data_IF_204997410373
#
_entry.id   IF_204997410373
#
_cell.length_a   1.000
_cell.length_b   1.000
_cell.length_c   1.000
_cell.angle_alpha   90.00
_cell.angle_beta   90.00
_cell.angle_gamma   90.00
#
_symmetry.space_group_name_H-M   'P 1'
#
loop_
_entity.id
_entity.type
_entity.pdbx_description
1 polymer ?
#
# COMPACT_ATOMS: atom_id res chain seq x y z
N UNK A 1 -75.46 4.11 12.58
CA UNK A 1 -73.96 4.72 11.22
C UNK A 1 -72.79 5.23 11.86
N UNK A 2 -71.70 4.21 11.67
CA UNK A 2 -70.37 4.80 12.41
C UNK A 2 -69.21 4.23 11.34
N UNK A 3 -68.54 4.95 10.62
CA UNK A 3 -67.69 4.92 9.48
C UNK A 3 -66.68 4.08 9.65
N UNK A 4 -66.38 3.47 9.02
CA UNK A 4 -65.11 2.64 9.41
C UNK A 4 -64.02 3.30 8.15
N UNK A 5 -63.15 3.91 8.54
CA UNK A 5 -61.49 4.41 8.15
C UNK A 5 -60.96 3.32 7.69
N UNK A 6 -60.87 3.24 6.51
CA UNK A 6 -59.98 2.21 5.59
C UNK A 6 -58.39 2.97 5.35
N UNK A 7 -57.57 2.51 6.61
CA UNK A 7 -55.79 3.01 5.84
C UNK A 7 -55.35 1.93 5.09
N UNK A 8 -55.47 2.65 3.81
CA UNK A 8 -54.40 2.09 3.30
C UNK A 8 -52.37 2.15 3.17
N UNK A 9 -51.71 1.13 3.70
CA UNK A 9 -50.55 1.33 4.02
C UNK A 9 -49.80 1.49 2.38
N UNK A 10 -49.16 2.31 2.22
CA UNK A 10 -48.26 2.71 0.94
C UNK A 10 -47.03 1.81 1.09
N UNK A 11 -46.78 0.34 0.84
CA UNK A 11 -45.38 -0.34 0.90
C UNK A 11 -44.24 0.31 0.12
N UNK A 12 -43.45 1.69 1.02
CA UNK A 12 -42.14 1.68 -0.26
C UNK A 12 -41.24 0.38 -0.32
N UNK A 13 -41.29 -0.18 -1.58
CA UNK A 13 -39.72 -1.03 -1.60
C UNK A 13 -38.88 -0.69 -1.77
N UNK A 14 -38.00 -0.62 -0.78
CA UNK A 14 -36.50 -0.03 -0.68
C UNK A 14 -35.84 -1.08 -1.56
N UNK A 15 -35.33 -0.61 -2.83
CA UNK A 15 -34.57 -1.37 -3.76
C UNK A 15 -33.40 -1.26 -2.98
N UNK A 16 -33.46 -2.54 -2.05
CA UNK A 16 -31.41 -3.13 -2.36
C UNK A 16 -30.42 -2.76 -3.90
N UNK A 17 -29.83 -2.24 -3.65
CA UNK A 17 -28.81 -1.85 -4.79
C UNK A 17 -27.79 -3.52 -4.49
N UNK A 18 -27.50 -4.62 -5.11
CA UNK A 18 -26.68 -5.39 -4.53
C UNK A 18 -25.38 -4.46 -4.99
N UNK A 19 -24.75 -4.27 -4.11
CA UNK A 19 -23.13 -4.14 -4.43
C UNK A 19 -22.11 -5.29 -4.47
N UNK A 20 -22.22 -6.24 -5.77
CA UNK A 20 -21.52 -7.36 -5.99
C UNK A 20 -19.96 -7.11 -6.52
N UNK A 21 -19.64 -7.15 -4.77
CA UNK A 21 -17.83 -7.26 -4.84
C UNK A 21 -18.01 -9.00 -4.66
N UNK A 22 -18.34 -9.61 -6.16
CA UNK A 22 -18.46 -10.83 -5.95
C UNK A 22 -16.69 -11.32 -4.93
N UNK A 23 -16.77 -12.22 -3.92
CA UNK A 23 -15.32 -12.23 -3.69
C UNK A 23 -15.10 -13.78 -3.93
N UNK A 24 -13.65 -13.65 -4.55
CA UNK A 24 -12.98 -14.57 -5.06
C UNK A 24 -12.38 -15.15 -3.73
N UNK A 25 -11.86 -16.50 -4.00
CA UNK A 25 -11.00 -16.78 -2.97
C UNK A 25 -10.27 -16.11 -2.25
N UNK A 26 -9.66 -16.67 -0.93
CA UNK A 26 -8.82 -15.72 0.30
C UNK A 26 -8.04 -15.06 -0.92
N UNK A 27 -7.86 -13.89 -0.54
CA UNK A 27 -7.07 -12.66 -1.05
C UNK A 27 -7.00 -12.26 -2.64
N UNK A 28 -7.93 -13.77 -3.74
CA UNK A 28 -8.39 -12.60 -4.70
C UNK A 28 -9.38 -11.70 -4.87
N UNK A 29 -9.04 -10.31 -5.65
CA UNK A 29 -9.63 -9.56 -5.83
C UNK A 29 -9.77 -9.23 -7.25
N UNK A 30 -11.00 -8.99 -7.66
CA UNK A 30 -11.64 -8.83 -9.08
C UNK A 30 -11.02 -6.92 -9.41
N UNK A 31 -10.31 -6.94 -10.32
CA UNK A 31 -10.39 -5.96 -10.94
C UNK A 31 -11.01 -5.19 -12.18
N UNK A 32 -12.28 -6.03 -12.30
CA UNK A 32 -13.24 -5.79 -13.64
C UNK A 32 -14.63 -6.37 -12.99
N UNK A 33 -15.22 -5.71 -13.50
CA UNK A 33 -16.74 -5.79 -12.92
C UNK A 33 -18.06 -6.35 -13.69
N UNK A 34 -17.30 -7.17 -15.07
CA UNK A 34 -18.29 -7.97 -16.13
C UNK A 34 -19.10 -7.44 -17.13
N UNK A 35 -19.22 -5.69 -16.32
CA UNK A 35 -20.21 -4.98 -16.93
C UNK A 35 -20.09 -3.64 -17.99
N UNK A 36 -18.92 -2.69 -17.29
CA UNK A 36 -18.21 -1.59 -17.74
C UNK A 36 -17.07 -1.72 -17.59
N UNK A 37 -16.27 -0.62 -18.61
CA UNK A 37 -15.10 -0.62 -18.44
C UNK A 37 -14.67 0.87 -16.61
N UNK A 38 -15.40 0.97 -15.63
CA UNK A 38 -15.13 1.02 -14.65
C UNK A 38 -13.73 0.96 -13.98
N UNK A 39 -13.01 1.90 -13.38
CA UNK A 39 -11.57 1.39 -13.49
C UNK A 39 -10.38 1.17 -14.33
N UNK A 40 -11.10 1.17 -15.49
CA UNK A 40 -10.39 1.03 -16.95
C UNK A 40 -9.89 2.36 -17.46
N UNK A 41 -9.18 2.52 -18.18
CA UNK A 41 -8.62 3.45 -19.62
C UNK A 41 -7.83 3.44 -20.62
N UNK A 42 -8.60 3.66 -21.00
CA UNK A 42 -7.52 3.81 -22.72
C UNK A 42 -7.04 4.53 -23.11
N UNK A 43 -5.74 4.41 -24.02
CA UNK A 43 -5.31 5.28 -24.59
C UNK A 43 -5.62 6.16 -25.96
N UNK A 44 -5.01 6.02 -26.92
CA UNK A 44 -5.53 6.32 -28.21
C UNK A 44 -6.54 5.25 -28.55
N UNK A 45 -7.12 5.68 -29.54
CA UNK A 45 -8.30 4.62 -29.97
C UNK A 45 -9.08 4.19 -29.20
N UNK A 46 -9.68 5.14 -28.36
CA UNK A 46 -10.73 4.24 -27.09
C UNK A 46 -11.96 3.01 -27.77
N UNK A 47 -12.21 3.77 -28.64
CA UNK A 47 -12.96 2.66 -29.69
C UNK A 47 -13.17 1.30 -29.79
N UNK A 48 -11.23 0.70 -29.15
CA UNK A 48 -10.83 -0.45 -29.22
C UNK A 48 -11.00 -1.65 -28.63
N UNK A 49 -11.49 -0.40 -27.33
CA UNK A 49 -12.37 -1.28 -26.32
C UNK A 49 -13.72 -1.68 -25.78
N UNK A 50 -14.27 -2.79 -25.86
CA UNK A 50 -15.70 -2.58 -25.63
C UNK A 50 -16.42 -4.40 -24.31
N UNK A 51 -17.22 -3.65 -23.67
CA UNK A 51 -17.50 -5.23 -23.07
C UNK A 51 -18.70 -5.73 -23.83
N UNK A 52 -18.85 -7.19 -23.99
CA UNK A 52 -19.10 -8.19 -24.28
C UNK A 52 -19.41 -9.15 -23.77
N UNK A 53 -20.51 -10.12 -23.31
CA UNK A 53 -20.85 -11.28 -22.41
C UNK A 53 -20.08 -11.30 -21.10
N UNK A 54 -20.00 -10.30 -20.42
CA UNK A 54 -18.67 -10.41 -19.63
C UNK A 54 -17.66 -10.52 -19.42
N UNK A 55 -17.12 -10.10 -20.63
CA UNK A 55 -15.43 -9.87 -21.46
C UNK A 55 -15.26 -8.66 -21.75
N UNK A 56 -14.08 -7.53 -21.73
CA UNK A 56 -13.23 -6.95 -22.36
C UNK A 56 -13.14 -7.42 -23.40
N UNK A 57 -13.40 -6.56 -24.80
CA UNK A 57 -13.22 -7.09 -25.80
C UNK A 57 -12.68 -5.98 -26.54
N UNK A 58 -11.00 -6.44 -26.81
CA UNK A 58 -9.98 -5.64 -27.33
C UNK A 58 -10.27 -6.32 -29.02
N UNK A 59 -11.30 -5.21 -29.65
CA UNK A 59 -10.94 -5.18 -31.02
C UNK A 59 -11.00 -3.88 -31.60
N UNK A 60 -10.15 -3.82 -33.15
CA UNK A 60 -10.18 -2.21 -33.87
C UNK A 60 -8.33 -1.91 -33.75
N UNK A 61 -8.01 -0.44 -33.96
CA UNK A 61 -7.03 -0.13 -34.32
C UNK A 61 -6.30 0.15 -33.13
N UNK A 62 -4.84 -0.08 -33.00
CA UNK A 62 -3.70 -0.10 -31.90
C UNK A 62 -4.26 0.75 -30.55
N UNK A 63 -3.81 0.15 -29.72
CA UNK A 63 -4.55 0.49 -28.31
C UNK A 63 -4.01 -0.20 -27.19
N UNK A 64 -4.03 0.66 -25.89
CA UNK A 64 -3.86 -0.03 -24.63
C UNK A 64 -5.29 0.45 -23.66
N UNK A 65 -5.62 -0.27 -23.15
CA UNK A 65 -6.66 -0.16 -21.58
C UNK A 65 -6.09 -0.70 -20.45
N UNK A 66 -5.40 0.54 -19.51
CA UNK A 66 -4.71 0.85 -18.41
C UNK A 66 -5.87 0.60 -17.03
N UNK A 67 -5.45 -0.25 -16.50
CA UNK A 67 -5.91 -0.34 -15.18
C UNK A 67 -5.87 0.95 -14.15
N UNK A 68 -6.89 2.33 -14.00
CA UNK A 68 -6.74 2.81 -13.50
C UNK A 68 -7.37 2.94 -11.81
N UNK A 69 -8.27 1.77 -11.57
CA UNK A 69 -9.13 1.34 -10.35
C UNK A 69 -8.56 1.79 -9.25
N UNK A 70 -9.06 1.66 -7.95
CA UNK A 70 -8.54 2.11 -6.56
C UNK A 70 -7.94 1.20 -6.29
N UNK A 71 -7.93 -0.77 -6.36
CA UNK A 71 -7.40 -1.40 -5.60
C UNK A 71 -5.78 -1.16 -5.81
N UNK A 72 -5.50 -1.16 -4.20
CA UNK A 72 -3.76 -1.00 -4.37
C UNK A 72 -3.44 0.43 -4.81
N UNK A 73 -4.31 1.91 -5.07
CA UNK A 73 -3.87 2.88 -5.76
C UNK A 73 -3.75 2.67 -6.94
N UNK A 74 -4.09 1.63 -7.60
CA UNK A 74 -4.04 1.11 -9.50
C UNK A 74 -1.91 0.86 -9.03
N UNK A 75 -0.96 0.95 -8.62
CA UNK A 75 -0.12 0.63 -8.29
C UNK A 75 0.58 -0.83 -7.49
N UNK A 76 0.94 -1.94 -7.86
CA UNK A 76 1.15 -3.23 -8.05
C UNK A 76 2.36 -3.54 -7.84
N UNK A 77 3.07 -4.14 -7.27
CA UNK A 77 4.49 -4.50 -6.91
C UNK A 77 4.84 -5.74 -7.06
N UNK A 78 4.51 -6.13 -5.79
CA UNK A 78 4.50 -8.21 -5.55
C UNK A 78 2.96 -8.54 -6.04
N UNK A 79 2.44 -9.39 -6.46
CA UNK A 79 1.02 -9.83 -7.18
C UNK A 79 1.24 -11.26 -7.57
N UNK A 80 -0.02 -12.21 -7.58
CA UNK A 80 -0.32 -12.74 -8.48
C UNK A 80 -1.44 -12.26 -9.19
N UNK A 81 -1.67 -12.04 -10.68
CA UNK A 81 -2.45 -11.81 -11.55
C UNK A 81 -2.82 -12.86 -12.08
N UNK A 82 -4.52 -13.12 -12.49
CA UNK A 82 -4.89 -14.21 -13.37
C UNK A 82 -6.13 -13.35 -14.26
N UNK A 83 -6.29 -13.69 -15.28
CA UNK A 83 -6.64 -13.49 -16.84
C UNK A 83 -7.05 -14.76 -17.40
N UNK A 84 -8.88 -14.54 -17.54
CA UNK A 84 -9.33 -15.54 -18.49
C UNK A 84 -9.12 -15.12 -20.20
N UNK A 85 -8.62 -15.50 -20.93
CA UNK A 85 -8.36 -14.95 -22.20
C UNK A 85 -8.78 -16.02 -23.59
N UNK A 86 -9.23 -15.42 -24.36
CA UNK A 86 -10.19 -16.01 -25.12
C UNK A 86 -9.69 -15.23 -26.95
N UNK A 87 -8.81 -15.97 -27.82
CA UNK A 87 -8.79 -14.96 -29.06
C UNK A 87 -9.31 -15.70 -30.33
N UNK A 88 -9.96 -15.04 -31.46
CA UNK A 88 -10.10 -15.53 -32.69
C UNK A 88 -9.06 -15.73 -33.49
N UNK A 89 -9.37 -16.72 -34.42
CA UNK A 89 -7.86 -16.92 -35.35
C UNK A 89 -7.11 -15.47 -35.98
N UNK A 90 -6.00 -15.43 -35.91
CA UNK A 90 -4.89 -14.70 -36.48
C UNK A 90 -4.89 -13.24 -35.32
N UNK A 91 -5.52 -13.30 -34.20
CA UNK A 91 -5.32 -12.52 -33.08
C UNK A 91 -4.00 -11.89 -32.46
N UNK A 92 -3.58 -10.94 -32.28
CA UNK A 92 -2.68 -10.61 -31.94
C UNK A 92 -3.08 -9.73 -29.96
N UNK A 93 -2.03 -9.92 -28.97
CA UNK A 93 -2.66 -8.87 -28.09
C UNK A 93 -1.59 -9.17 -27.20
N UNK A 94 -2.31 -8.63 -25.46
CA UNK A 94 -0.76 -8.95 -24.71
C UNK A 94 -1.60 -8.29 -23.43
N UNK A 95 -1.21 -8.84 -22.53
CA UNK A 95 -1.64 -8.81 -20.87
C UNK A 95 -0.19 -7.77 -20.53
N UNK A 96 -0.15 -6.85 -19.76
CA UNK A 96 0.68 -6.00 -19.16
C UNK A 96 0.77 -5.95 -17.56
N UNK A 97 2.00 -5.65 -17.58
CA UNK A 97 1.83 -5.51 -15.95
C UNK A 97 3.29 -4.33 -15.32
N UNK A 98 3.46 -3.86 -14.21
CA UNK A 98 4.71 -2.76 -14.47
C UNK A 98 4.47 -1.79 -15.09
N UNK A 99 3.41 -1.59 -15.38
CA UNK A 99 3.03 -0.80 -16.48
C UNK A 99 2.73 0.94 -15.75
N UNK A 100 2.57 1.90 -16.59
CA UNK A 100 1.74 3.38 -15.76
C UNK A 100 0.97 3.95 -17.19
N UNK A 101 -0.60 4.71 -17.10
CA UNK A 101 -0.91 4.87 -18.37
C UNK A 101 -0.09 5.44 -19.01
N UNK A 102 -0.62 6.18 -20.55
CA UNK A 102 0.15 6.47 -21.48
C UNK A 102 -1.19 6.24 -22.46
N UNK A 103 -1.31 7.71 -22.83
CA UNK A 103 -2.10 8.30 -23.90
C UNK A 103 -1.86 7.50 -25.52
N UNK A 104 -0.56 7.55 -25.58
CA UNK A 104 -0.37 7.02 -27.06
C UNK A 104 1.05 6.29 -27.08
N UNK A 105 1.02 5.62 -28.13
CA UNK A 105 2.11 4.99 -28.83
C UNK A 105 2.56 3.65 -27.78
N UNK A 106 3.35 2.84 -28.01
CA UNK A 106 3.99 1.74 -27.41
C UNK A 106 4.25 1.92 -26.48
N UNK A 107 3.67 1.19 -25.34
CA UNK A 107 3.79 0.95 -23.87
C UNK A 107 5.52 0.90 -23.54
N UNK A 108 5.50 2.13 -22.95
CA UNK A 108 7.16 2.17 -22.50
C UNK A 108 7.92 1.81 -21.21
N UNK A 109 6.89 1.70 -20.22
CA UNK A 109 7.50 0.81 -19.11
C UNK A 109 6.60 -0.31 -18.51
N UNK A 110 7.23 -1.42 -17.94
CA UNK A 110 6.82 -2.22 -17.74
C UNK A 110 7.49 -3.60 -18.48
N UNK A 111 6.20 -4.58 -18.58
CA UNK A 111 6.53 -5.91 -19.32
C UNK A 111 5.34 -6.22 -20.04
N UNK A 112 5.28 -6.95 -21.45
CA UNK A 112 4.26 -8.12 -21.31
C UNK A 112 4.05 -8.89 -21.59
N UNK A 113 2.98 -10.17 -21.63
CA UNK A 113 2.83 -11.32 -21.58
C UNK A 113 1.96 -11.55 -22.82
N UNK A 114 2.46 -12.50 -23.90
CA UNK A 114 2.23 -12.17 -25.01
C UNK A 114 0.41 -13.08 -25.53
N UNK A 115 -0.01 -12.29 -26.13
CA UNK A 115 -1.36 -12.92 -26.40
C UNK A 115 -1.34 -13.33 -27.80
N UNK A 116 -0.76 -14.74 -28.78
CA UNK A 116 -0.91 -15.10 -29.67
C UNK A 116 -0.90 -16.57 -29.88
N UNK A 117 -2.56 -17.43 -30.33
CA UNK A 117 -2.02 -18.68 -30.68
C UNK A 117 -1.90 -18.96 -32.07
N UNK A 118 -2.29 -17.55 -33.10
CA UNK A 118 -2.32 -18.66 -34.60
C UNK A 118 -1.74 -17.45 -35.87
N UNK A 119 -1.26 -15.97 -35.57
CA UNK A 119 -1.22 -15.10 -35.79
C UNK A 119 0.30 -15.09 -36.53
N UNK A 120 0.63 -15.58 -37.86
CA UNK A 120 1.70 -15.84 -38.18
C UNK A 120 2.74 -15.30 -38.60
N UNK A 121 2.17 -13.53 -38.71
CA UNK A 121 3.18 -12.34 -38.92
C UNK A 121 4.36 -12.24 -37.80
N UNK A 122 4.01 -12.62 -36.32
CA UNK A 122 4.89 -12.19 -34.84
C UNK A 122 4.69 -13.96 -34.82
N UNK A 123 5.86 -14.30 -34.20
CA UNK A 123 6.63 -15.82 -34.17
C UNK A 123 6.39 -16.20 -32.73
N UNK A 124 6.37 -14.65 -31.75
CA UNK A 124 6.28 -15.15 -30.35
C UNK A 124 5.12 -15.24 -30.35
N UNK A 125 4.63 -16.02 -29.15
CA UNK A 125 3.24 -16.72 -28.53
C UNK A 125 2.74 -16.80 -27.44
N UNK A 126 1.54 -17.18 -27.05
CA UNK A 126 0.60 -16.62 -25.66
C UNK A 126 1.75 -17.25 -24.68
N UNK A 127 1.56 -16.35 -23.77
CA UNK A 127 2.34 -16.59 -22.45
C UNK A 127 4.18 -16.41 -22.34
N UNK A 128 4.45 -16.09 -23.62
CA UNK A 128 5.81 -15.20 -23.48
C UNK A 128 6.15 -14.45 -22.81
N UNK A 129 6.76 -14.26 -21.91
CA UNK A 129 7.24 -12.93 -21.02
C UNK A 129 8.52 -11.78 -23.05
N UNK A 130 7.42 -11.09 -23.25
CA UNK A 130 7.52 -10.44 -24.76
C UNK A 130 9.61 -9.84 -24.62
N UNK A 131 10.28 -10.31 -25.36
CA UNK A 131 11.54 -10.19 -25.74
C UNK A 131 12.46 -10.48 -24.62
N UNK A 132 11.69 -10.95 -23.36
CA UNK A 132 12.81 -11.20 -22.07
C UNK A 132 12.74 -12.81 -22.25
N UNK A 133 11.68 -13.63 -22.09
CA UNK A 133 11.98 -15.14 -22.40
C UNK A 133 10.33 -15.64 -23.35
N UNK A 134 10.87 -16.17 -24.42
CA UNK A 134 10.29 -16.17 -25.93
C UNK A 134 9.96 -17.31 -25.71
N UNK A 135 8.23 -17.36 -26.33
CA UNK A 135 8.23 -19.09 -26.61
C UNK A 135 7.35 -19.22 -28.19
N UNK A 136 7.73 -19.93 -28.98
CA UNK A 136 7.73 -19.84 -30.96
C UNK A 136 6.24 -21.21 -30.45
N UNK A 137 5.92 -21.66 -29.70
CA UNK A 137 4.23 -22.88 -30.14
C UNK A 137 3.44 -22.21 -29.00
N UNK A 138 2.02 -22.39 -29.61
CA UNK A 138 1.30 -22.13 -28.83
C UNK A 138 0.57 -22.58 -27.68
N UNK A 139 0.52 -22.46 -26.49
CA UNK A 139 0.03 -23.31 -25.67
C UNK A 139 -1.38 -23.64 -25.16
N UNK A 140 -2.15 -22.60 -26.21
CA UNK A 140 -3.43 -22.65 -26.02
C UNK A 140 -4.39 -22.77 -27.60
N UNK A 141 -5.49 -22.77 -27.79
CA UNK A 141 -6.13 -22.93 -29.04
C UNK A 141 -7.19 -21.63 -29.36
N UNK A 142 -7.18 -21.07 -30.27
CA UNK A 142 -7.85 -19.94 -30.70
C UNK A 142 -9.81 -20.65 -30.38
N UNK A 143 -10.29 -19.93 -30.02
CA UNK A 143 -12.26 -19.86 -29.65
C UNK A 143 -12.31 -20.45 -28.63
N UNK A 144 -11.38 -21.01 -27.66
CA UNK A 144 -11.25 -21.71 -26.17
C UNK A 144 -10.69 -20.76 -25.75
N UNK A 145 -11.18 -21.02 -24.48
CA UNK A 145 -10.87 -19.39 -23.08
C UNK A 145 -9.73 -20.95 -22.37
N UNK A 146 -8.70 -19.85 -21.83
CA UNK A 146 -7.77 -20.11 -21.14
C UNK A 146 -7.51 -19.41 -20.20
N UNK A 147 -6.94 -19.40 -18.57
CA UNK A 147 -6.12 -18.70 -17.48
C UNK A 147 -5.06 -18.16 -18.06
N UNK A 148 -4.62 -17.41 -17.95
CA UNK A 148 -3.48 -17.02 -17.87
C UNK A 148 -3.27 -16.74 -16.66
N UNK A 149 -1.81 -17.08 -15.99
CA UNK A 149 -1.95 -16.56 -14.49
C UNK A 149 -0.27 -16.39 -14.31
N UNK A 150 0.14 -14.81 -14.07
CA UNK A 150 1.49 -14.44 -13.55
C UNK A 150 1.51 -13.76 -12.53
N UNK A 151 2.70 -14.48 -12.22
CA UNK A 151 3.14 -13.96 -10.46
C UNK A 151 4.46 -13.27 -10.61
N UNK A 152 4.68 -12.31 -10.16
CA UNK A 152 5.91 -11.21 -9.83
C UNK A 152 6.12 -10.98 -8.36
N UNK A 153 7.12 -11.73 -7.74
CA UNK A 153 7.67 -12.09 -6.47
C UNK A 153 8.84 -11.06 -6.84
N UNK A 154 9.30 -9.77 -6.12
CA UNK A 154 10.61 -8.93 -6.23
C UNK A 154 10.91 -8.83 -7.32
N UNK A 155 11.95 -10.00 -7.88
CA UNK A 155 12.81 -9.45 -9.09
C UNK A 155 12.43 -11.21 -9.50
N UNK A 156 11.49 -12.08 -9.54
CA UNK A 156 11.20 -13.40 -9.98
C UNK A 156 9.78 -13.26 -10.71
N UNK A 157 9.27 -13.54 -11.89
CA UNK A 157 8.58 -14.06 -12.74
C UNK A 157 8.16 -15.13 -13.20
N UNK A 158 6.88 -15.91 -13.14
CA UNK A 158 6.35 -16.93 -13.30
C UNK A 158 5.35 -16.52 -14.30
N UNK A 159 5.08 -17.22 -15.56
CA UNK A 159 3.90 -16.98 -16.42
C UNK A 159 3.36 -18.75 -16.54
N UNK A 160 2.02 -18.84 -16.52
CA UNK A 160 1.43 -19.94 -16.60
C UNK A 160 0.04 -19.94 -17.21
N UNK A 161 -0.28 -21.03 -18.24
CA UNK A 161 -1.34 -20.91 -18.87
C UNK A 161 -2.23 -22.56 -19.19
N UNK A 162 -3.42 -22.08 -18.73
CA UNK A 162 -3.58 -23.54 -18.72
C UNK A 162 -3.41 -24.83 -17.98
N UNK A 163 -2.65 -23.94 -16.89
CA UNK A 163 -2.37 -24.83 -15.88
C UNK A 163 -0.63 -25.71 -16.20
N UNK A 164 0.30 -24.54 -17.04
CA UNK A 164 0.81 -25.00 -17.38
C UNK A 164 2.16 -23.90 -17.47
N UNK A 165 3.18 -24.41 -16.63
CA UNK A 165 4.61 -23.56 -16.22
C UNK A 165 5.16 -23.45 -17.99
N UNK A 166 5.23 -21.78 -18.25
CA UNK A 166 5.41 -21.90 -19.26
C UNK A 166 7.04 -20.72 -19.42
N UNK A 167 7.48 -19.85 -18.12
CA UNK A 167 8.28 -18.70 -18.11
C UNK A 167 8.51 -19.00 -16.65
N UNK A 168 9.69 -19.13 -16.53
CA UNK A 168 10.56 -19.09 -14.97
C UNK A 168 11.47 -18.20 -15.43
N UNK A 169 11.86 -16.55 -14.63
CA UNK A 169 12.45 -15.58 -15.10
C UNK A 169 12.77 -14.79 -14.13
N UNK A 170 14.00 -14.67 -13.63
CA UNK A 170 14.35 -13.29 -12.82
C UNK A 170 15.49 -12.33 -13.62
N UNK A 171 15.03 -11.21 -13.05
CA UNK A 171 15.74 -10.12 -13.30
C UNK A 171 17.33 -10.21 -13.07
N UNK A 172 18.28 -9.52 -13.73
CA UNK A 172 19.67 -9.71 -13.53
C UNK A 172 19.89 -8.40 -12.67
N UNK A 173 21.15 -8.45 -12.31
CA UNK A 173 21.37 -7.15 -11.55
C UNK A 173 23.37 -7.10 -12.12
N UNK A 174 22.93 -5.88 -12.57
CA UNK A 174 22.31 -5.20 -13.25
C UNK A 174 21.36 -5.20 -14.12
N UNK A 175 19.78 -4.17 -14.29
CA UNK A 175 19.06 -5.40 -14.95
C UNK A 175 19.20 -4.75 -16.94
N UNK A 176 19.24 -5.78 -17.58
CA UNK A 176 19.18 -5.93 -19.18
C UNK A 176 18.14 -5.56 -20.04
N UNK A 177 17.54 -5.00 -19.94
CA UNK A 177 16.45 -4.98 -20.85
C UNK A 177 16.83 -4.60 -22.93
N UNK A 178 15.71 -5.07 -23.42
CA UNK A 178 15.93 -5.04 -24.77
C UNK A 178 16.15 -3.26 -25.58
N UNK A 179 17.42 -3.11 -26.20
CA UNK A 179 17.66 -1.82 -26.43
C UNK A 179 16.58 -0.82 -27.09
N UNK A 180 15.37 -1.85 -27.69
CA UNK A 180 14.43 -0.79 -28.33
C UNK A 180 13.18 -0.89 -27.33
N UNK A 181 13.32 -1.08 -25.77
CA UNK A 181 12.18 -1.00 -24.82
C UNK A 181 13.57 -1.19 -23.65
N UNK A 182 13.77 0.18 -22.96
CA UNK A 182 14.60 0.10 -22.08
C UNK A 182 14.10 0.42 -20.60
N UNK A 183 12.67 0.61 -20.53
CA UNK A 183 11.72 0.29 -19.29
C UNK A 183 11.37 -1.11 -18.63
N UNK A 184 11.70 -2.11 -19.38
CA UNK A 184 11.33 -3.45 -19.21
C UNK A 184 12.33 -3.91 -18.02
N UNK A 185 11.42 -2.93 -16.87
CA UNK A 185 12.52 -3.01 -15.69
C UNK A 185 11.71 -2.93 -14.70
N UNK A 186 11.74 -4.68 -13.70
CA UNK A 186 11.01 -4.84 -12.65
C UNK A 186 10.62 -3.83 -11.50
N UNK A 187 9.96 -3.15 -10.85
CA UNK A 187 9.98 -2.40 -10.21
C UNK A 187 8.27 -1.90 -9.42
N UNK A 188 7.62 -1.06 -9.93
CA UNK A 188 5.75 -1.48 -9.61
C UNK A 188 5.05 -0.52 -10.97
N UNK A 189 3.73 -0.83 -10.77
CA UNK A 189 2.78 -0.26 -11.49
C UNK A 189 1.66 -0.96 -11.77
N UNK A 190 0.79 -0.05 -12.55
CA UNK A 190 -0.89 -0.90 -12.97
C UNK A 190 -0.62 -1.79 -14.10
N UNK A 191 -1.70 -2.90 -14.29
CA UNK A 191 -1.68 -3.30 -15.54
C UNK A 191 -2.29 -2.84 -16.89
N UNK A 192 -1.98 -3.76 -18.04
CA UNK A 192 -2.61 -2.78 -19.05
C UNK A 192 -3.14 -4.28 -19.88
N UNK A 193 -4.22 -4.09 -20.96
CA UNK A 193 -4.68 -5.07 -21.87
C UNK A 193 -4.45 -4.35 -23.35
N UNK A 194 -4.23 -4.71 -24.02
CA UNK A 194 -3.64 -4.43 -25.78
C UNK A 194 -4.67 -4.78 -26.75
N UNK A 195 -5.16 -3.92 -27.47
CA UNK A 195 -5.77 -3.81 -28.79
C UNK A 195 -4.64 -4.21 -29.73
N UNK A 196 -4.24 -4.87 -30.64
CA UNK A 196 -3.03 -5.13 -31.58
C UNK A 196 -3.67 -4.12 -33.01
N UNK A 197 -4.46 -4.59 -33.87
CA UNK A 197 -4.57 -3.84 -35.06
C UNK A 197 -6.36 -4.58 -35.46
N UNK A 198 -6.71 -3.88 -36.43
CA UNK A 198 -8.28 -4.28 -36.56
C UNK A 198 -8.51 -5.78 -36.92
N UNK A 199 -7.66 -6.94 -37.42
CA UNK A 199 -7.72 -7.97 -37.62
C UNK A 199 -7.62 -8.86 -37.00
N UNK A 200 -7.38 -8.14 -35.17
CA UNK A 200 -6.89 -9.09 -33.69
C UNK A 200 -8.56 -8.59 -32.84
N UNK A 201 -8.79 -9.92 -32.43
CA UNK A 201 -9.84 -10.22 -32.06
C UNK A 201 -9.75 -10.60 -30.61
N UNK A 202 -9.82 -9.72 -29.14
CA UNK A 202 -9.10 -10.98 -27.84
C UNK A 202 -10.35 -10.32 -26.86
N UNK A 203 -10.31 -11.43 -26.21
CA UNK A 203 -11.65 -11.25 -25.09
C UNK A 203 -10.98 -11.08 -23.88
N UNK A 204 -10.58 -10.67 -22.55
CA UNK A 204 -10.43 -10.83 -21.45
C UNK A 204 -11.73 -11.02 -20.54
N UNK A 205 -11.80 -11.69 -19.32
CA UNK A 205 -12.75 -11.84 -18.12
C UNK A 205 -11.91 -12.55 -17.33
N UNK A 206 -12.42 -12.24 -16.01
CA UNK A 206 -12.06 -12.90 -14.57
C UNK A 206 -10.40 -12.42 -14.33
N UNK A 207 -10.28 -11.17 -14.45
CA UNK A 207 -9.01 -10.71 -14.37
C UNK A 207 -9.08 -9.85 -12.32
N UNK A 208 -8.24 -11.04 -12.09
CA UNK A 208 -8.27 -10.79 -11.00
C UNK A 208 -6.42 -10.86 -10.12
N UNK A 209 -6.44 -10.13 -9.00
CA UNK A 209 -4.89 -9.71 -8.58
C UNK A 209 -5.13 -10.25 -7.17
N UNK A 210 -3.99 -10.90 -6.63
CA UNK A 210 -3.49 -11.27 -5.39
C UNK A 210 -2.76 -10.60 -5.04
N UNK A 211 -2.39 -9.45 -4.47
CA UNK A 211 -1.08 -8.57 -3.87
C UNK A 211 -0.47 -9.16 -2.89
N UNK A 212 1.12 -9.41 -3.24
CA UNK A 212 1.77 -9.57 -2.52
C UNK A 212 2.53 -9.29 -1.68
N UNK A 213 2.84 -8.50 -1.54
CA UNK A 213 2.88 -6.71 -1.07
C UNK A 213 2.21 -6.28 0.18
N UNK A 214 2.61 -6.04 1.16
CA UNK A 214 1.36 -5.84 2.21
C UNK A 214 1.09 -4.10 2.02
N UNK A 215 0.12 -3.86 2.13
CA UNK A 215 -0.08 -2.58 2.14
C UNK A 215 -1.09 -1.99 3.35
N UNK A 216 -0.64 -1.76 4.26
CA UNK A 216 -0.96 -1.50 5.56
C UNK A 216 -0.80 -0.11 6.09
N UNK A 217 -1.59 0.71 6.67
CA UNK A 217 -1.72 2.57 7.15
C UNK A 217 -1.47 2.02 8.32
N UNK A 218 -0.64 2.03 9.38
CA UNK A 218 0.04 1.32 11.14
C UNK A 218 -0.52 3.08 11.68
N UNK A 219 -0.41 4.07 10.98
CA UNK A 219 -0.76 5.37 11.52
C UNK A 219 -2.36 6.29 11.03
N UNK A 220 -3.04 5.48 11.80
CA UNK A 220 -4.69 5.91 10.89
C UNK A 220 -5.61 6.42 12.34
N UNK A 221 -6.21 7.94 12.41
CA UNK A 221 -6.76 7.82 13.27
C UNK A 221 -8.37 8.17 12.82
N UNK A 222 -8.79 8.02 14.05
CA UNK A 222 -10.54 8.38 13.87
C UNK A 222 -11.07 9.95 14.04
N UNK A 223 -10.41 10.80 13.45
CA UNK A 223 -10.34 12.49 13.54
C UNK A 223 -11.41 13.06 13.00
N UNK A 224 -12.17 14.23 13.14
CA UNK A 224 -13.32 14.97 12.06
C UNK A 224 -14.15 14.29 11.62
N UNK A 225 -14.85 13.65 12.70
CA UNK A 225 -16.02 12.85 12.27
C UNK A 225 -15.98 11.70 12.09
N UNK A 226 -14.44 10.68 11.48
CA UNK A 226 -14.56 9.43 11.04
C UNK A 226 -14.87 8.32 12.06
N UNK A 227 -15.26 7.16 11.25
CA UNK A 227 -15.93 6.33 12.20
C UNK A 227 -14.82 4.64 11.01
N UNK A 228 -15.11 4.17 12.56
CA UNK A 228 -14.32 2.90 12.02
C UNK A 228 -14.97 2.14 10.94
N UNK A 229 -16.12 2.13 10.76
CA UNK A 229 -17.20 2.12 9.23
C UNK A 229 -16.35 2.73 7.97
N UNK A 230 -16.01 4.27 8.24
CA UNK A 230 -15.79 5.16 7.05
C UNK A 230 -14.41 4.15 7.10
N UNK A 231 -13.36 3.72 7.68
CA UNK A 231 -12.15 3.28 7.59
C UNK A 231 -12.32 2.33 7.02
N UNK A 232 -13.02 0.74 7.32
CA UNK A 232 -13.50 -0.08 6.63
C UNK A 232 -14.02 -0.20 5.45
N UNK A 233 -14.66 0.61 4.80
CA UNK A 233 -15.22 1.24 3.80
C UNK A 233 -13.81 1.41 2.30
N UNK A 234 -12.94 2.05 2.96
CA UNK A 234 -11.63 2.74 2.48
C UNK A 234 -11.16 1.71 2.19
N UNK A 235 -10.40 0.84 3.24
CA UNK A 235 -9.69 -0.38 3.42
C UNK A 235 -10.01 -1.42 2.11
N UNK A 236 -11.66 -1.88 2.29
CA UNK A 236 -12.01 -2.35 1.32
C UNK A 236 -11.87 -2.23 -0.43
N UNK A 237 -11.76 -0.95 -0.39
CA UNK A 237 -11.98 -0.13 -2.00
C UNK A 237 -10.94 0.09 -2.07
N UNK A 238 -9.80 -0.19 -1.21
CA UNK A 238 -8.53 0.28 -2.34
C UNK A 238 -7.71 -1.06 -1.34
N UNK A 239 -7.64 -1.59 -0.94
CA UNK A 239 -7.19 -3.30 -0.37
C UNK A 239 -6.16 -2.83 0.69
N UNK A 240 -6.63 -1.82 1.19
CA UNK A 240 -5.24 -1.89 2.42
C UNK A 240 -6.23 -1.73 3.70
N UNK A 241 -5.06 -2.41 4.78
CA UNK A 241 -5.14 -3.01 5.96
C UNK A 241 -5.06 -1.76 6.62
N UNK A 242 -5.76 -1.88 8.23
CA UNK A 242 -5.09 -0.10 8.77
C UNK A 242 -5.13 -0.44 10.14
N UNK A 243 -4.15 -0.14 10.62
CA UNK A 243 -4.20 0.11 12.14
C UNK A 243 -4.57 1.52 13.07
N UNK A 244 -5.52 1.23 13.43
CA UNK A 244 -6.61 2.41 14.12
C UNK A 244 -5.67 2.64 15.53
N UNK A 245 -5.12 4.00 15.71
CA UNK A 245 -4.88 4.81 16.74
C UNK A 245 -4.75 5.25 17.94
N UNK A 246 -5.24 4.62 18.94
CA UNK A 246 -5.47 5.74 20.12
C UNK A 246 -4.66 6.74 20.68
N UNK A 247 -5.04 7.94 20.67
CA UNK A 247 -4.14 8.60 21.32
C UNK A 247 -4.17 9.03 22.57
N UNK A 248 -3.08 8.77 23.30
CA UNK A 248 -3.41 8.66 24.75
C UNK A 248 -1.74 9.28 25.40
N UNK A 249 -1.88 9.87 26.80
CA UNK A 249 -1.10 10.51 27.51
C UNK A 249 -1.58 11.91 28.07
N UNK A 250 -0.94 12.64 28.78
CA UNK A 250 -0.80 13.76 29.67
C UNK A 250 -1.63 15.14 28.55
N UNK A 251 -2.98 15.38 28.61
CA UNK A 251 -4.04 16.19 27.81
C UNK A 251 -4.71 15.56 26.62
N UNK A 252 -4.77 13.95 26.54
CA UNK A 252 -5.45 13.77 25.93
C UNK A 252 -7.08 13.10 26.59
N UNK A 253 -8.08 12.49 26.09
CA UNK A 253 -9.15 12.21 26.48
C UNK A 253 -8.91 10.83 27.24
N UNK A 254 -8.06 9.48 26.62
CA UNK A 254 -6.94 8.68 27.10
C UNK A 254 -6.40 9.21 27.90
N UNK A 255 -6.46 8.91 29.15
CA UNK A 255 -5.31 9.32 30.14
C UNK A 255 -5.21 8.43 31.29
N UNK A 256 -5.89 6.98 31.23
CA UNK A 256 -5.64 5.86 32.01
C UNK A 256 -6.46 4.68 31.36
N UNK A 257 -5.89 3.25 32.44
CA UNK A 257 -6.12 2.08 31.51
C UNK A 257 -7.60 2.24 31.12
N UNK A 258 -8.90 2.64 32.07
CA UNK A 258 -10.09 2.55 31.65
C UNK A 258 -10.76 3.66 30.31
N UNK A 259 -9.18 4.41 30.03
CA UNK A 259 -9.59 5.41 29.05
C UNK A 259 -9.18 4.16 27.67
N UNK A 260 -8.11 3.38 27.98
CA UNK A 260 -7.54 2.45 26.92
C UNK A 260 -8.67 1.23 26.35
N UNK A 261 -9.21 0.37 27.78
CA UNK A 261 -10.45 -0.32 27.82
C UNK A 261 -11.78 0.49 26.84
N UNK A 262 -12.32 1.30 26.88
CA UNK A 262 -13.16 2.29 26.14
C UNK A 262 -12.41 2.24 24.70
N UNK A 263 -11.31 1.93 24.16
CA UNK A 263 -11.14 2.59 23.03
C UNK A 263 -11.00 0.85 22.12
N UNK A 264 -10.17 0.03 23.02
CA UNK A 264 -9.92 -1.22 22.44
C UNK A 264 -11.83 -1.91 22.62
N UNK A 265 -12.42 -1.38 23.21
CA UNK A 265 -14.11 -1.96 23.19
C UNK A 265 -14.60 -1.49 21.51
N UNK A 266 -13.93 -0.48 21.22
CA UNK A 266 -14.92 0.54 19.81
C UNK A 266 -14.48 -0.60 18.64
N UNK A 267 -13.42 -0.95 18.64
CA UNK A 267 -12.62 -1.81 17.71
C UNK A 267 -12.95 -3.25 17.93
N UNK A 268 -13.39 -3.84 18.92
CA UNK A 268 -13.51 -5.39 19.11
C UNK A 268 -14.78 -6.24 18.08
N UNK A 269 -13.72 -7.35 17.42
CA UNK A 269 -14.62 -8.08 16.00
C UNK A 269 -14.27 -7.19 14.94
N UNK A 270 -13.47 -6.13 15.19
CA UNK A 270 -13.39 -4.83 13.86
C UNK A 270 -11.75 -5.69 13.03
N UNK A 271 -11.93 -5.62 11.53
CA UNK A 271 -10.95 -6.23 10.73
C UNK A 271 -9.88 -5.02 10.82
N UNK A 272 -9.40 -4.54 11.75
CA UNK A 272 -8.04 -3.91 11.78
C UNK A 272 -7.16 -3.79 13.27
N UNK A 273 -5.63 -3.55 12.89
CA UNK A 273 -5.17 -3.88 13.90
C UNK A 273 -5.29 -2.80 14.99
N UNK A 274 -5.45 -2.98 16.22
CA UNK A 274 -5.51 -1.94 17.69
C UNK A 274 -4.10 -1.74 17.71
N UNK A 275 -4.01 -0.11 17.30
CA UNK A 275 -2.61 0.62 17.82
C UNK A 275 -2.66 1.84 19.01
N UNK A 276 -1.66 1.70 19.81
CA UNK A 276 -1.81 2.68 21.34
C UNK A 276 -0.56 3.89 20.69
N UNK A 277 -1.18 5.03 20.21
CA UNK A 277 0.07 6.43 20.31
C UNK A 277 0.70 7.06 21.69
N UNK A 278 1.06 6.66 21.64
CA UNK A 278 1.43 7.09 23.07
C UNK A 278 2.01 8.62 23.27
N UNK A 279 1.86 9.34 23.92
CA UNK A 279 1.79 11.09 24.08
C UNK A 279 2.93 11.83 25.43
N UNK A 280 4.14 12.04 24.56
CA UNK A 280 4.67 12.72 26.09
C UNK A 280 5.50 11.36 26.55
N UNK A 281 6.35 11.87 27.07
CA UNK A 281 7.08 10.80 28.33
C UNK A 281 6.91 10.06 29.50
N UNK A 282 5.62 10.66 29.76
CA UNK A 282 5.38 10.33 31.22
C UNK A 282 3.78 9.28 30.89
N UNK A 283 3.51 8.93 29.98
CA UNK A 283 2.76 7.66 29.31
C UNK A 283 3.30 6.48 29.94
N UNK A 284 4.46 6.46 30.37
CA UNK A 284 4.99 5.14 30.90
C UNK A 284 4.69 4.64 32.47
N UNK A 285 4.14 5.70 33.31
CA UNK A 285 3.88 6.28 34.11
C UNK A 285 2.38 5.86 34.57
N UNK A 286 1.20 6.32 33.38
CA UNK A 286 0.08 6.58 32.80
C UNK A 286 -0.79 5.05 33.11
N UNK A 287 -0.28 4.45 32.31
CA UNK A 287 -1.03 2.80 31.84
C UNK A 287 -0.05 1.73 32.50
N UNK A 288 -0.98 0.57 32.58
CA UNK A 288 -0.59 -0.68 33.12
C UNK A 288 0.37 -1.34 32.08
N UNK A 289 1.34 -2.58 32.47
CA UNK A 289 2.12 -3.15 31.31
C UNK A 289 0.85 -3.80 31.00
N UNK A 290 0.20 -5.01 31.50
CA UNK A 290 -1.05 -5.20 31.24
C UNK A 290 -2.27 -4.68 30.19
N UNK A 291 -2.82 -3.85 30.33
CA UNK A 291 -3.61 -2.79 29.44
C UNK A 291 -2.52 -2.59 28.00
N UNK A 292 -1.13 -2.32 27.99
CA UNK A 292 -0.54 -2.05 26.94
C UNK A 292 -0.69 -3.25 26.06
N UNK A 293 -0.78 -3.90 26.73
CA UNK A 293 -0.41 -5.97 26.18
C UNK A 293 -1.32 -5.70 24.84
N UNK A 294 -2.39 -5.62 25.38
CA UNK A 294 -3.75 -5.83 24.84
C UNK A 294 -3.89 -4.70 23.37
N UNK A 295 -3.02 -4.04 22.98
CA UNK A 295 -2.91 -3.25 21.62
C UNK A 295 -2.05 -4.43 20.98
N UNK A 296 -2.43 -4.33 19.78
CA UNK A 296 -1.65 -5.70 18.70
C UNK A 296 0.18 -4.43 18.59
N UNK A 297 0.03 -2.99 18.58
CA UNK A 297 1.73 -2.68 18.69
C UNK A 297 1.26 -1.35 19.49
N UNK A 298 2.84 -0.54 19.63
CA UNK A 298 2.30 0.29 20.40
C UNK A 298 3.48 1.50 19.75
N UNK A 299 3.20 2.76 19.58
CA UNK A 299 4.21 3.79 19.33
C UNK A 299 4.17 4.92 19.33
N UNK A 300 5.26 5.60 19.50
CA UNK A 300 5.44 7.05 19.53
C UNK A 300 6.56 8.08 18.66
N UNK A 301 6.71 9.53 18.37
CA UNK A 301 7.16 10.38 18.06
C UNK A 301 8.46 10.62 19.54
N UNK A 302 9.20 11.63 18.92
CA UNK A 302 10.25 12.47 19.80
C UNK A 302 9.49 14.10 19.51
N UNK A 303 8.21 14.37 19.30
CA UNK A 303 7.37 15.78 19.13
C UNK A 303 7.53 16.40 20.34
N UNK A 304 7.47 15.23 21.35
CA UNK A 304 6.67 16.28 22.69
C UNK A 304 7.97 15.67 24.08
N UNK A 305 8.59 16.62 24.55
CA UNK A 305 9.21 16.68 25.07
C UNK A 305 9.99 17.82 26.76
N UNK A 306 10.83 17.47 26.87
CA UNK A 306 10.76 18.82 28.38
C UNK A 306 12.21 19.38 27.78
N UNK A 307 12.28 20.09 27.79
CA UNK A 307 13.63 20.78 27.24
C UNK A 307 14.60 20.84 28.60
N UNK A 308 15.98 20.77 28.20
CA UNK A 308 17.11 21.29 29.51
C UNK A 308 16.44 22.48 30.42
N UNK A 309 16.09 23.26 29.85
CA UNK A 309 15.55 24.57 30.82
C UNK A 309 13.95 24.14 31.61
N UNK A 310 13.48 23.50 31.26
CA UNK A 310 12.12 22.47 31.85
C UNK A 310 10.90 23.24 31.36
N UNK A 311 11.33 23.46 30.15
CA UNK A 311 9.65 23.81 29.03
C UNK A 311 9.63 22.81 28.92
N UNK A 312 7.78 22.34 28.51
CA UNK A 312 7.36 21.28 27.72
C UNK A 312 7.07 21.83 26.09
N UNK A 313 8.29 21.04 25.19
CA UNK A 313 7.89 21.31 24.25
C UNK A 313 7.12 20.60 23.29
N UNK A 314 5.95 21.16 22.37
CA UNK A 314 5.29 20.12 21.33
C UNK A 314 5.87 20.57 20.02
N UNK A 315 6.53 20.12 19.08
CA UNK A 315 7.36 20.55 18.24
C UNK A 315 6.41 20.83 16.71
N UNK A 316 5.04 20.57 17.05
CA UNK A 316 4.39 20.61 15.73
C UNK A 316 3.22 22.00 16.30
N UNK A 317 3.67 22.72 17.49
CA UNK A 317 2.96 23.48 17.82
C UNK A 317 4.04 24.97 18.30
N UNK A 318 3.74 25.79 16.70
CA UNK A 318 5.07 27.21 17.14
C UNK A 318 4.83 27.95 17.85
N UNK A 319 4.05 28.43 19.05
CA UNK A 319 4.44 29.04 20.30
C UNK A 319 4.80 28.21 21.34
N UNK A 320 5.17 26.39 21.40
CA UNK A 320 5.58 25.83 22.25
C UNK A 320 7.34 25.64 22.63
N UNK A 321 7.44 25.95 21.12
CA UNK A 321 9.18 25.59 20.23
C UNK A 321 10.13 26.64 20.51
N UNK A 322 11.21 25.98 21.50
CA UNK A 322 12.26 26.63 21.70
C UNK A 322 13.22 26.57 21.02
N UNK A 323 13.69 26.60 19.81
CA UNK A 323 14.91 26.32 18.92
C UNK A 323 16.06 26.83 19.82
N UNK A 324 16.04 28.20 19.98
CA UNK A 324 17.49 28.52 20.03
C UNK A 324 18.62 28.38 19.31
N UNK A 325 20.00 28.48 19.66
CA UNK A 325 20.87 27.45 18.90
C UNK A 325 20.51 25.85 18.08
N UNK A 326 20.64 26.43 17.02
CA UNK A 326 20.24 25.00 15.95
C UNK A 326 20.66 23.74 15.86
N UNK A 327 21.96 24.15 16.03
CA UNK A 327 23.36 22.54 16.56
C UNK A 327 22.87 21.85 17.86
N UNK A 328 22.96 22.73 19.14
CA UNK A 328 22.29 22.48 20.37
C UNK A 328 20.90 21.57 20.28
N UNK A 329 20.05 22.24 19.72
CA UNK A 329 18.53 21.47 19.45
C UNK A 329 18.64 20.18 18.81
N UNK A 330 19.35 20.61 17.81
CA UNK A 330 19.16 18.97 17.18
C UNK A 330 20.22 18.24 17.90
N UNK A 331 21.57 18.53 18.75
CA UNK A 331 21.99 17.72 19.45
C UNK A 331 20.74 16.64 21.11
N UNK A 332 19.92 17.76 21.68
CA UNK A 332 19.01 17.38 22.22
C UNK A 332 17.85 16.76 21.59
N UNK A 333 17.48 16.78 20.09
CA UNK A 333 16.17 16.53 19.67
C UNK A 333 16.79 14.97 19.50
N UNK A 334 18.52 14.33 18.94
CA UNK A 334 18.79 13.12 19.08
C UNK A 334 18.74 12.61 20.18
N UNK A 335 19.30 13.47 21.14
CA UNK A 335 19.38 12.26 22.59
C UNK A 335 17.98 12.13 23.12
N UNK A 336 17.00 12.94 22.60
CA UNK A 336 15.50 12.62 23.32
C UNK A 336 15.16 11.13 22.33
N UNK A 337 15.02 11.45 20.98
CA UNK A 337 15.00 10.51 20.64
C UNK A 337 15.85 9.41 20.70
N UNK A 338 16.70 9.00 20.42
CA UNK A 338 17.87 7.92 21.62
C UNK A 338 17.34 7.43 22.50
N UNK A 339 16.61 8.42 23.68
CA UNK A 339 16.60 8.04 24.79
C UNK A 339 15.21 7.08 24.58
N UNK A 340 14.09 8.09 23.79
CA UNK A 340 12.79 7.17 23.59
C UNK A 340 13.22 5.25 23.09
N UNK A 341 13.96 5.30 21.82
CA UNK A 341 14.35 4.31 21.20
C UNK A 341 14.82 3.28 22.32
N UNK A 342 15.71 3.38 23.23
CA UNK A 342 16.61 2.91 23.99
C UNK A 342 16.00 2.51 25.07
N UNK A 343 14.34 2.92 25.75
CA UNK A 343 14.33 2.98 27.15
C UNK A 343 12.64 2.57 27.27
N UNK A 344 11.72 3.10 26.19
CA UNK A 344 10.76 2.64 26.21
C UNK A 344 9.93 1.73 25.28
N UNK A 345 9.29 0.79 25.56
CA UNK A 345 8.36 -0.48 25.35
C UNK A 345 7.48 -0.26 23.78
N UNK A 346 8.51 0.81 23.06
CA UNK A 346 7.56 1.22 21.66
C UNK A 346 8.00 0.07 20.72
N UNK A 347 6.83 -0.43 19.58
CA UNK A 347 7.41 -1.16 18.17
C UNK A 347 7.66 -0.28 17.08
N UNK A 348 7.01 1.11 16.92
CA UNK A 348 7.23 1.59 16.27
C UNK A 348 7.71 3.06 16.65
N UNK A 349 8.73 3.61 15.84
CA UNK A 349 8.89 5.05 16.03
C UNK A 349 8.23 5.79 15.29
N UNK A 350 7.17 6.89 14.89
CA UNK A 350 6.70 7.58 13.98
C UNK A 350 7.17 9.21 14.18
N UNK A 351 6.93 9.65 13.23
CA UNK A 351 6.64 10.83 12.56
C UNK A 351 8.45 11.16 12.60
N UNK A 352 9.13 10.19 12.12
CA UNK A 352 11.02 10.43 12.73
C UNK A 352 11.47 11.42 12.00
N UNK A 353 12.47 12.00 12.33
CA UNK A 353 13.41 13.32 11.99
C UNK A 353 12.43 14.93 11.72
N UNK A 354 11.36 14.59 12.06
CA UNK A 354 10.37 15.74 12.13
C UNK A 354 11.01 16.87 12.77
N UNK A 355 11.14 18.42 12.22
CA UNK A 355 11.36 19.39 12.61
C UNK A 355 10.49 20.29 12.88
N UNK A 356 10.50 21.00 13.79
CA UNK A 356 9.46 22.40 13.91
C UNK A 356 9.41 23.57 13.04
N UNK A 357 8.20 23.91 12.44
CA UNK A 357 8.46 24.61 11.12
C UNK A 357 9.58 25.78 11.30
N UNK A 358 10.23 26.14 12.30
CA UNK A 358 10.85 27.63 12.11
C UNK A 358 12.36 27.29 12.24
N UNK A 359 12.84 26.02 11.80
CA UNK A 359 14.04 25.19 11.05
C UNK A 359 13.62 24.10 10.00
N UNK A 360 12.02 23.95 10.00
CA UNK A 360 12.40 22.81 8.97
C UNK A 360 12.87 22.58 7.25
N UNK A 361 12.75 24.06 7.18
CA UNK A 361 13.51 24.24 5.87
C UNK A 361 15.08 23.99 5.72
N UNK A 362 15.90 24.12 6.61
CA UNK A 362 17.31 23.72 6.87
C UNK A 362 17.44 22.00 6.67
N UNK A 363 16.38 21.08 6.69
CA UNK A 363 16.16 19.94 6.61
C UNK A 363 17.36 18.87 6.99
N UNK A 364 18.05 18.96 5.47
CA UNK A 364 19.40 18.23 4.70
C UNK A 364 19.99 18.56 5.41
N UNK A 365 20.06 20.11 5.68
CA UNK A 365 21.36 20.63 6.90
C UNK A 365 21.90 19.98 7.93
N UNK A 366 20.38 19.97 8.99
CA UNK A 366 20.59 19.71 10.33
C UNK A 366 20.55 18.29 10.13
N UNK A 367 19.97 17.60 9.81
CA UNK A 367 19.71 15.80 9.98
C UNK A 367 21.23 15.42 8.98
N UNK A 368 22.18 15.37 9.62
CA UNK A 368 23.67 14.83 9.47
C UNK A 368 23.62 13.14 9.33
N UNK A 369 24.32 13.00 9.07
CA UNK A 369 24.82 11.12 8.52
C UNK A 369 24.97 11.09 9.85
N UNK A 370 25.41 11.22 10.95
CA UNK A 370 26.15 10.79 12.71
C UNK A 370 24.51 11.22 13.47
N UNK A 371 23.62 11.83 12.60
CA UNK A 371 22.43 12.15 13.28
C UNK A 371 21.11 11.25 13.11
N UNK A 372 21.66 10.70 11.62
CA UNK A 372 20.90 9.38 11.19
C UNK A 372 21.12 8.68 11.70
N UNK A 373 22.65 7.96 11.78
CA UNK A 373 23.25 6.75 12.05
C UNK A 373 22.80 6.75 13.78
N UNK A 374 22.87 7.23 14.38
CA UNK A 374 22.63 7.10 15.15
C UNK A 374 21.16 6.57 16.34
N UNK A 375 20.24 7.66 15.46
CA UNK A 375 18.62 6.99 15.41
C UNK A 375 18.49 5.84 15.00
N UNK A 376 19.04 5.39 13.92
CA UNK A 376 18.63 4.51 13.08
C UNK A 376 19.42 2.85 14.00
N UNK A 377 20.65 3.19 14.34
CA UNK A 377 21.25 2.41 15.26
C UNK A 377 20.40 1.90 16.74
N UNK A 378 20.16 2.77 17.54
CA UNK A 378 18.84 2.45 18.72
C UNK A 378 17.86 2.22 17.75
N UNK A 379 17.40 2.36 16.77
CA UNK A 379 16.08 1.37 16.37
C UNK A 379 16.42 0.30 16.49
N UNK A 380 17.52 0.15 15.34
CA UNK A 380 17.92 -1.67 14.97
C UNK A 380 17.89 -2.22 16.30
N UNK A 381 18.87 -1.75 17.40
CA UNK A 381 19.41 -2.03 18.43
C UNK A 381 18.29 -2.54 19.33
N UNK A 382 17.22 -2.00 19.27
CA UNK A 382 16.05 -2.44 20.23
C UNK A 382 14.46 -3.00 19.75
N UNK A 383 15.22 -3.06 17.97
CA UNK A 383 14.35 -3.77 17.25
C UNK A 383 12.94 -2.98 17.30
N UNK A 384 12.90 -2.00 16.96
CA UNK A 384 12.11 -0.60 16.72
C UNK A 384 12.04 -0.11 15.40
N UNK A 385 10.86 -0.51 14.95
CA UNK A 385 10.43 -0.12 13.22
C UNK A 385 10.75 1.30 13.38
N UNK A 386 10.86 1.68 12.11
CA UNK A 386 10.66 3.38 11.58
C UNK A 386 9.71 3.76 11.02
N UNK A 387 8.87 4.29 10.76
CA UNK A 387 7.62 4.70 10.23
C UNK A 387 8.33 5.78 8.85
N UNK A 388 7.34 5.22 7.72
CA UNK A 388 7.63 6.30 6.25
C UNK A 388 6.33 6.75 6.37
N UNK A 389 6.30 8.05 6.64
CA UNK A 389 5.33 8.93 7.15
C UNK A 389 5.01 9.47 5.90
N UNK A 390 3.31 9.56 5.21
CA UNK A 390 3.20 10.06 3.83
C UNK A 390 2.55 11.52 3.49
N UNK A 391 2.29 12.31 5.48
CA UNK A 391 0.98 13.25 5.26
C UNK A 391 2.79 14.05 5.14
N UNK A 392 3.52 14.14 6.24
CA UNK A 392 5.03 14.90 6.32
C UNK A 392 6.12 14.42 5.58
N UNK A 393 5.81 13.41 4.74
CA UNK A 393 7.13 12.97 3.45
C UNK A 393 8.43 12.77 3.97
N UNK A 394 8.43 12.09 5.64
CA UNK A 394 9.53 11.68 6.29
C UNK A 394 9.54 10.37 6.62
N UNK A 395 10.57 10.08 6.80
CA UNK A 395 12.16 10.72 6.81
C UNK A 395 12.86 10.51 5.56
N UNK A 396 13.62 11.39 4.76
CA UNK A 396 14.37 11.54 3.31
C UNK A 396 14.44 10.19 3.22
N UNK A 397 14.73 9.93 1.79
CA UNK A 397 15.21 8.69 0.97
C UNK A 397 16.58 8.57 1.49
N UNK A 398 17.36 9.53 1.58
CA UNK A 398 18.67 9.44 2.39
C UNK A 398 18.90 8.79 3.80
N UNK A 399 17.95 9.06 4.70
CA UNK A 399 17.46 7.85 5.67
C UNK A 399 17.34 6.65 5.50
N UNK A 400 16.31 6.81 4.64
CA UNK A 400 15.87 5.41 4.23
C UNK A 400 16.44 4.52 4.03
N UNK A 401 17.24 5.05 2.98
CA UNK A 401 18.45 3.77 2.23
C UNK A 401 19.39 3.39 3.32
N UNK A 402 20.34 4.44 4.15
CA UNK A 402 20.75 3.83 5.22
C UNK A 402 20.00 3.28 6.69
N UNK A 403 19.20 3.72 6.53
CA UNK A 403 17.82 2.33 7.92
C UNK A 403 18.06 1.01 7.04
N UNK A 404 17.40 1.00 5.59
CA UNK A 404 17.16 -0.34 5.05
C UNK A 404 18.72 -1.20 5.08
N UNK A 405 19.83 -0.26 4.43
CA UNK A 405 21.04 -1.41 5.02
C UNK A 405 21.15 -1.84 6.19
N UNK A 406 21.27 -0.72 7.52
CA UNK A 406 21.11 -1.50 8.36
C UNK A 406 20.01 -2.28 9.21
N UNK A 407 19.18 -2.90 8.25
CA UNK A 407 18.33 -3.96 8.56
C UNK A 407 17.08 -3.21 9.44
N UNK A 408 16.89 -1.97 8.86
CA UNK A 408 15.96 -1.23 10.23
C UNK A 408 14.34 -2.07 9.73
N UNK A 409 13.21 -2.53 9.97
CA UNK A 409 11.96 -2.36 9.66
C UNK A 409 10.83 -1.14 9.38
N UNK A 410 10.43 -1.32 8.00
CA UNK A 410 9.68 0.23 8.36
C UNK A 410 8.32 -0.25 8.22
N UNK A 411 7.38 0.66 9.12
CA UNK A 411 5.83 1.06 8.73
C UNK A 411 5.49 1.75 7.93
N UNK A 412 4.40 1.65 7.45
CA UNK A 412 3.84 2.83 6.56
C UNK A 412 2.88 3.45 7.39
N UNK A 413 2.81 4.50 7.62
CA UNK A 413 1.71 5.50 8.31
C UNK A 413 1.53 7.16 7.66
N UNK A 414 -0.31 6.67 7.54
CA UNK A 414 -0.70 8.49 7.25
C UNK A 414 -0.72 9.41 8.25
N UNK A 415 -0.96 9.54 9.46
CA UNK A 415 -0.76 10.36 10.44
C UNK A 415 -1.98 11.28 9.75
N UNK A 416 -3.15 10.74 9.51
CA UNK A 416 -3.96 11.57 8.97
C UNK A 416 -4.82 12.65 9.66
N UNK A 417 -4.86 13.66 9.16
CA UNK A 417 -5.36 14.56 9.36
C UNK A 417 -7.20 14.72 9.37
N UNK A 418 -8.00 14.01 8.60
CA UNK A 418 -8.78 13.49 8.63
C UNK A 418 -9.64 12.75 7.43
N UNK A 419 -10.61 12.60 6.53
CA UNK A 419 -11.10 11.74 5.90
C UNK A 419 -10.35 11.72 4.19
N UNK A 420 -9.54 12.68 3.82
CA UNK A 420 -9.36 13.11 2.70
C UNK A 420 -8.04 12.92 2.59
N UNK A 421 -7.24 12.13 3.93
CA UNK A 421 -5.89 11.79 3.44
C UNK A 421 -5.96 10.55 4.22
N UNK A 422 -6.78 9.72 4.21
CA UNK A 422 -6.85 8.73 5.54
C UNK A 422 -6.29 7.50 4.37
N UNK A 423 -5.17 6.74 4.54
CA UNK A 423 -4.62 5.53 3.97
C UNK A 423 -3.85 6.04 2.60
N UNK A 424 -3.58 7.53 2.56
CA UNK A 424 -3.16 7.61 1.28
C UNK A 424 -1.64 7.96 1.39
N UNK A 425 -1.43 6.75 1.18
CA UNK A 425 0.34 6.07 1.51
C UNK A 425 0.98 6.41 0.08
N UNK A 426 0.97 7.63 -0.51
CA UNK A 426 1.34 7.81 -2.15
C UNK A 426 3.48 7.65 -1.96
N UNK A 427 3.56 8.53 -0.14
CA UNK A 427 4.94 8.19 -0.35
C UNK A 427 5.77 8.06 0.19
N UNK A 428 5.17 6.99 1.21
CA UNK A 428 5.45 5.59 1.48
C UNK A 428 6.17 4.14 0.10
N UNK A 429 4.46 4.34 -0.66
CA UNK A 429 4.81 3.36 -2.03
C UNK A 429 6.22 4.15 -2.22
N UNK A 430 5.92 5.58 -2.68
CA UNK A 430 7.43 5.59 -3.78
C UNK A 430 8.36 5.32 -2.71
N UNK A 431 9.19 5.61 -1.37
CA UNK A 431 10.09 5.26 -1.05
C UNK A 431 10.35 4.25 -0.94
N UNK A 432 9.29 3.38 -0.53
CA UNK A 432 9.26 1.37 -1.25
C UNK A 432 9.95 1.21 -2.34
N UNK A 433 9.11 1.95 -3.08
CA UNK A 433 10.27 1.72 -4.50
C UNK A 433 11.75 1.98 -4.39
N UNK A 434 11.47 3.20 -4.25
CA UNK A 434 13.09 4.19 -4.47
C UNK A 434 13.83 3.25 -3.37
N UNK A 435 13.86 2.65 -2.29
CA UNK A 435 14.53 2.16 -1.53
C UNK A 435 14.29 0.52 -1.87
N UNK A 436 13.57 -0.13 -2.60
CA UNK A 436 13.73 -1.57 -3.29
C UNK A 436 13.05 -1.98 -1.79
N UNK A 437 12.24 -1.60 -1.04
CA UNK A 437 11.65 -2.55 -0.28
C UNK A 437 10.67 -3.68 -0.14
N UNK A 438 11.28 -4.86 0.04
CA UNK A 438 10.48 -5.87 -0.11
C UNK A 438 9.52 -5.92 1.35
N UNK A 439 8.52 -7.30 1.14
CA UNK A 439 7.79 -8.05 2.07
C UNK A 439 8.35 -8.15 3.60
N UNK A 440 9.58 -8.22 3.71
CA UNK A 440 10.39 -8.33 4.70
C UNK A 440 10.99 -7.57 5.49
N UNK A 441 10.86 -6.19 4.56
CA UNK A 441 11.56 -4.86 5.52
C UNK A 441 10.54 -4.76 5.71
N UNK A 442 8.90 -4.68 5.74
CA UNK A 442 8.38 -4.40 7.05
C UNK A 442 7.64 -4.71 7.89
N UNK A 443 7.40 -4.04 8.71
CA UNK A 443 6.80 -3.76 10.06
C UNK A 443 5.39 -4.82 10.04
N UNK A 444 5.32 -5.79 11.17
CA UNK A 444 4.26 -7.03 11.02
C UNK A 444 4.05 -6.48 12.46
N UNK A 445 2.88 -6.53 13.50
CA UNK A 445 2.90 -6.38 14.94
C UNK A 445 2.99 -8.03 15.29
N UNK A 446 3.66 -7.95 16.23
CA UNK A 446 3.62 -8.92 17.44
C UNK A 446 2.48 -10.08 18.03
N UNK A 447 2.93 -11.46 17.40
CA UNK A 447 2.17 -11.93 18.32
C UNK A 447 2.22 -11.55 20.11
N UNK A 448 1.22 -12.09 20.81
CA UNK A 448 1.20 -12.34 22.19
C UNK A 448 2.19 -13.12 22.85
N UNK A 449 2.92 -12.25 23.77
CA UNK A 449 4.38 -12.50 24.41
C UNK A 449 5.24 -12.24 23.84
N UNK A 450 5.40 -11.55 22.98
CA UNK A 450 7.02 -10.71 22.21
C UNK A 450 6.53 -9.37 21.67
N UNK A 451 5.14 -8.92 21.90
CA UNK A 451 5.46 -7.28 22.13
C UNK A 451 6.35 -6.33 22.86
N UNK A 452 6.81 -5.45 22.01
CA UNK A 452 7.64 -4.41 23.37
C UNK A 452 7.33 -4.17 24.50
N UNK A 453 6.50 -3.80 24.79
CA UNK A 453 5.90 -4.33 26.10
C UNK A 453 6.00 -5.44 27.28
N UNK A 454 5.85 -6.61 26.37
CA UNK A 454 5.79 -7.59 27.28
C UNK A 454 7.45 -8.46 27.09
N UNK A 455 8.47 -7.72 26.07
CA UNK A 455 9.60 -7.80 26.31
C UNK A 455 10.58 -7.06 26.80
N UNK A 456 10.68 -5.67 27.22
CA UNK A 456 11.29 -4.77 28.11
C UNK A 456 10.41 -4.59 29.19
N UNK A 457 9.50 -4.58 29.42
CA UNK A 457 8.26 -3.49 30.08
C UNK A 457 8.32 -2.00 30.74
N UNK A 458 7.83 -1.54 31.52
CA UNK A 458 7.84 -0.29 31.59
C UNK A 458 9.28 0.18 32.28
N UNK A 459 9.68 1.00 31.97
CA UNK A 459 11.15 1.67 32.64
C UNK A 459 11.16 1.96 33.83
N UNK A 460 12.17 1.56 35.27
CA UNK A 460 12.28 1.68 36.44
C UNK A 460 12.39 3.07 36.49
#
# INVERSE_FOLDING_TARGET
MKSLMTWMGVVVAVLAIPVGAQSGEQGWISLFDGQSLEGWKAGENAGTFSVQEGAIVAHGPFSHLFYVGPICYGDFKDFELKVDVRTEPQANGGVFFHTQYQEKGLVAKGFEVQVNNSDRTDPLRTGSLYKMQNLTEAPAQDQEWFTMHVVVEGKHVTVDVGGRKLVDWTEPNPPQPPSDRPGRVLGSGTFALQGHDERSTVYYKNIYVKPLFPLVDYHAHLKGGLTVDDLIAISQRHAVKFGVAENCGVGFPTNNDEGLKRALQKLEGKPVYRAMQAEGREWVKMFSPEMIAKFDYVFTDSMTWTNDRGKRMRLWMPNEVEVGDKQQFMGMLVDRTVGILNNEPIDVYVNPTFLPAVIADEYDTLWTDERMDKVIQAAVKNGVAIEINSRYKLPSEKFLRRAKEAGVKFAFGTNNGGKNDLGDLAYSRLMAQRCGLTKDDLFVPRPDGRKAIQRKGLPR
#
